data_IF_293821845359
#
_entry.id   IF_293821845359
#
_cell.length_a   1.000
_cell.length_b   1.000
_cell.length_c   1.000
_cell.angle_alpha   90.00
_cell.angle_beta   90.00
_cell.angle_gamma   90.00
#
_symmetry.space_group_name_H-M   'P 1'
#
loop_
_entity.id
_entity.type
_entity.pdbx_description
1 polymer ?
#
# COMPACT_ATOMS: atom_id res chain seq x y z
N UNK A 1 -3.52 23.47 -23.15
CA UNK A 1 -2.99 23.66 -22.46
C UNK A 1 -1.20 24.37 -22.51
N UNK A 2 -1.10 25.03 -21.70
CA UNK A 2 -0.06 25.59 -21.48
C UNK A 2 0.95 24.53 -21.06
N UNK A 3 2.02 24.31 -21.27
CA UNK A 3 3.13 23.61 -21.06
C UNK A 3 3.39 22.80 -19.13
N UNK A 4 3.51 24.23 -18.58
CA UNK A 4 3.35 24.09 -17.01
C UNK A 4 2.11 23.00 -16.07
N UNK A 5 0.72 23.33 -17.03
CA UNK A 5 -0.01 22.27 -16.77
C UNK A 5 0.10 20.99 -16.91
N UNK A 6 0.64 20.73 -18.00
CA UNK A 6 1.03 19.55 -18.80
C UNK A 6 1.75 18.83 -17.57
N UNK A 7 3.13 19.44 -17.17
CA UNK A 7 4.26 18.89 -16.19
C UNK A 7 3.86 18.58 -14.89
N UNK A 8 2.68 19.53 -14.20
CA UNK A 8 1.88 19.58 -13.14
C UNK A 8 1.31 17.84 -13.25
N UNK A 9 0.61 18.19 -14.23
CA UNK A 9 -0.27 17.01 -13.82
C UNK A 9 0.11 15.68 -13.94
N UNK A 10 1.45 15.36 -15.09
CA UNK A 10 2.28 14.32 -15.25
C UNK A 10 2.90 13.90 -13.86
N UNK A 11 3.70 14.91 -12.97
CA UNK A 11 3.96 14.82 -11.36
C UNK A 11 2.98 14.51 -10.73
N UNK A 12 2.05 15.16 -10.49
CA UNK A 12 1.20 14.90 -9.38
C UNK A 12 0.61 13.20 -10.02
N UNK A 13 0.38 12.34 -11.09
CA UNK A 13 0.15 11.33 -11.60
C UNK A 13 1.06 10.49 -10.67
N UNK A 14 2.61 10.68 -11.42
CA UNK A 14 3.89 10.07 -10.82
C UNK A 14 3.57 10.09 -9.08
N UNK A 15 3.30 11.07 -8.26
CA UNK A 15 3.48 11.40 -6.62
C UNK A 15 2.64 10.26 -6.52
N UNK A 16 1.10 10.54 -6.82
CA UNK A 16 0.43 9.52 -6.35
C UNK A 16 0.17 8.21 -6.78
N UNK A 17 0.81 7.76 -7.98
CA UNK A 17 0.86 6.39 -8.59
C UNK A 17 2.21 5.40 -7.58
N UNK A 18 3.28 6.11 -7.41
CA UNK A 18 4.45 5.77 -7.34
C UNK A 18 5.08 6.40 -6.10
N UNK A 19 5.31 7.56 -5.57
CA UNK A 19 5.78 8.25 -4.76
C UNK A 19 5.32 7.98 -3.44
N UNK A 20 3.94 8.20 -3.23
CA UNK A 20 3.10 7.09 -2.07
C UNK A 20 3.46 5.97 -1.34
N UNK A 21 3.26 4.68 -2.63
CA UNK A 21 3.32 3.64 -2.35
C UNK A 21 5.13 3.35 -2.20
N UNK A 22 5.63 4.26 -2.75
CA UNK A 22 7.36 3.83 -2.74
C UNK A 22 7.68 4.24 -0.96
N UNK A 23 6.92 5.69 -0.56
CA UNK A 23 7.58 5.89 0.54
C UNK A 23 7.05 5.85 1.84
N UNK A 24 5.67 5.67 2.03
CA UNK A 24 4.68 4.60 3.11
C UNK A 24 5.58 3.20 2.85
N UNK A 25 5.91 2.63 1.36
CA UNK A 25 6.46 0.89 2.06
C UNK A 25 7.85 1.25 3.22
N UNK A 26 8.06 2.09 2.35
CA UNK A 26 9.75 2.39 3.24
C UNK A 26 9.38 2.64 4.78
N UNK A 27 8.30 3.57 5.42
CA UNK A 27 8.12 3.89 6.06
C UNK A 27 7.44 2.61 7.30
N UNK A 28 6.80 2.20 6.37
CA UNK A 28 6.18 0.43 7.12
C UNK A 28 7.17 -0.38 6.94
N UNK A 29 8.58 -0.54 6.00
CA UNK A 29 9.12 -1.48 6.12
C UNK A 29 10.26 -1.34 7.47
N UNK A 30 10.62 0.57 7.71
CA UNK A 30 10.99 1.21 9.32
C UNK A 30 10.60 0.31 10.19
N UNK A 31 8.82 0.79 10.56
CA UNK A 31 8.10 0.57 11.71
C UNK A 31 8.28 -1.29 11.98
N UNK A 32 8.15 -1.56 10.89
CA UNK A 32 7.51 -3.46 11.01
C UNK A 32 9.49 -3.94 11.40
N UNK A 33 10.01 -3.37 10.79
CA UNK A 33 11.77 -4.25 10.79
C UNK A 33 12.08 -3.15 12.48
N UNK A 34 11.64 -2.75 12.76
CA UNK A 34 11.82 -2.00 14.43
C UNK A 34 10.97 -2.99 15.62
N UNK A 35 9.92 -3.17 15.05
CA UNK A 35 8.85 -3.89 15.71
C UNK A 35 9.22 -4.94 16.27
N UNK A 36 9.49 -6.18 14.73
CA UNK A 36 9.96 -7.44 15.15
C UNK A 36 11.60 -7.73 15.89
N UNK A 37 12.41 -6.80 15.48
CA UNK A 37 13.82 -6.35 16.43
C UNK A 37 13.72 -6.04 17.77
N UNK A 38 12.55 -5.19 17.95
CA UNK A 38 12.61 -5.13 19.60
C UNK A 38 11.84 -6.42 20.37
N UNK A 39 11.11 -7.23 19.58
CA UNK A 39 10.64 -8.52 20.18
C UNK A 39 11.88 -9.26 20.43
N UNK A 40 13.09 -9.42 19.85
CA UNK A 40 13.75 -9.79 19.98
C UNK A 40 13.80 -11.87 19.62
N UNK A 41 13.91 -12.70 20.37
CA UNK A 41 13.68 -14.08 20.61
C UNK A 41 12.51 -14.66 20.36
N UNK A 42 11.35 -13.48 20.55
CA UNK A 42 10.01 -13.67 20.13
C UNK A 42 9.42 -13.20 19.02
N UNK A 43 10.11 -12.48 18.27
CA UNK A 43 9.91 -11.70 17.22
C UNK A 43 9.58 -13.03 15.79
N UNK A 44 10.46 -13.77 15.79
CA UNK A 44 10.20 -14.79 15.08
C UNK A 44 8.48 -15.45 15.16
N UNK A 45 8.40 -15.65 15.80
CA UNK A 45 7.10 -16.77 16.59
C UNK A 45 6.32 -14.98 16.47
N UNK A 46 6.24 -14.05 16.67
CA UNK A 46 4.83 -13.25 16.36
C UNK A 46 4.90 -12.97 14.57
N UNK A 47 5.77 -12.92 13.97
CA UNK A 47 6.11 -12.96 12.47
C UNK A 47 5.03 -14.45 12.47
N UNK A 48 5.56 -15.13 12.35
CA UNK A 48 4.71 -16.55 12.16
C UNK A 48 3.30 -16.67 12.85
N UNK A 49 2.58 -16.19 14.12
CA UNK A 49 1.17 -15.92 13.85
C UNK A 49 0.43 -15.34 13.58
N UNK A 50 1.57 -13.93 13.15
CA UNK A 50 0.50 -12.49 12.41
C UNK A 50 0.65 -12.91 10.83
N UNK A 51 1.61 -14.08 10.41
CA UNK A 51 1.88 -14.01 8.99
C UNK A 51 1.04 -15.32 8.25
N UNK A 52 0.43 -15.50 9.53
CA UNK A 52 -0.87 -16.85 9.01
C UNK A 52 -1.70 -16.18 7.90
N UNK A 53 -2.22 -14.70 8.03
CA UNK A 53 -3.43 -14.32 7.62
C UNK A 53 -2.58 -13.33 6.11
N UNK A 54 -1.42 -12.60 6.96
CA UNK A 54 -0.71 -11.48 5.83
C UNK A 54 0.05 -11.99 4.90
N UNK A 55 0.37 -13.56 5.27
CA UNK A 55 2.00 -13.63 4.11
C UNK A 55 0.68 -14.03 2.93
N UNK A 56 -0.28 -14.88 3.08
CA UNK A 56 -0.54 -15.51 2.17
C UNK A 56 -1.33 -14.65 1.20
N UNK A 57 -2.04 -13.23 1.87
CA UNK A 57 -2.31 -12.45 0.52
C UNK A 57 -1.43 -11.20 0.55
N UNK A 58 -0.26 -11.67 0.86
CA UNK A 58 1.00 -10.85 0.19
C UNK A 58 1.25 -11.51 -1.32
N UNK A 59 1.69 -13.05 -0.98
CA UNK A 59 2.03 -13.77 -2.29
C UNK A 59 0.74 -13.92 -3.00
N UNK A 60 -0.44 -13.82 -2.81
CA UNK A 60 -1.78 -14.28 -3.37
C UNK A 60 -1.71 -12.78 -4.32
N UNK A 61 -1.55 -11.39 -3.75
CA UNK A 61 -1.51 -10.13 -4.17
C UNK A 61 -0.35 -10.55 -5.86
N UNK A 62 0.45 -11.31 -5.15
CA UNK A 62 1.91 -10.84 -6.33
C UNK A 62 1.67 -11.92 -7.47
N UNK A 63 0.56 -13.43 -7.02
CA UNK A 63 0.15 -14.27 -7.69
C UNK A 63 -0.91 -13.48 -8.92
N UNK A 64 -2.11 -12.74 -8.19
CA UNK A 64 -3.26 -11.86 -9.04
C UNK A 64 -2.45 -11.23 -10.35
N UNK A 65 -1.24 -10.35 -9.69
CA UNK A 65 -0.44 -9.00 -10.80
C UNK A 65 -0.03 -10.12 -11.36
N UNK A 66 0.81 -11.32 -11.36
CA UNK A 66 0.72 -11.69 -12.32
C UNK A 66 0.25 -12.60 -13.35
N UNK A 67 -1.09 -13.12 -13.26
CA UNK A 67 -1.90 -13.81 -14.04
C UNK A 67 -2.50 -12.40 -14.76
N UNK A 68 -3.11 -10.92 -13.83
CA UNK A 68 -3.47 -9.80 -15.04
C UNK A 68 -2.51 -9.40 -16.14
N UNK A 69 -1.14 -8.98 -15.96
CA UNK A 69 -0.06 -9.35 -16.79
C UNK A 69 0.65 -9.98 -17.39
N UNK A 70 0.00 -11.60 -17.45
CA UNK A 70 0.46 -12.97 -18.18
C UNK A 70 1.57 -13.06 -18.05
N UNK A 71 2.14 -12.93 -16.84
CA UNK A 71 3.65 -13.62 -16.46
C UNK A 71 3.35 -15.10 -16.23
N UNK A 72 4.05 -15.98 -16.65
CA UNK A 72 3.87 -17.54 -16.10
C UNK A 72 4.94 -17.30 -14.83
N UNK A 73 3.64 -18.09 -13.88
CA UNK A 73 3.88 -18.59 -12.38
C UNK A 73 4.78 -19.99 -12.92
N UNK A 74 5.88 -19.89 -12.18
CA UNK A 74 6.34 -21.32 -12.31
C UNK A 74 6.43 -21.94 -10.80
N UNK A 75 6.11 -21.03 -10.04
CA UNK A 75 6.27 -21.59 -8.36
C UNK A 75 5.71 -20.79 -7.20
N UNK A 76 4.47 -21.17 -6.48
CA UNK A 76 3.89 -20.19 -5.46
C UNK A 76 3.88 -20.68 -4.05
N UNK A 77 4.36 -20.31 -3.20
CA UNK A 77 4.33 -20.48 -1.71
C UNK A 77 3.72 -19.45 -0.46
N UNK A 78 2.35 -20.04 -0.28
CA UNK A 78 1.82 -18.58 0.52
C UNK A 78 2.08 -18.57 1.88
N UNK A 79 2.41 -19.88 2.46
CA UNK A 79 3.59 -19.63 3.63
C UNK A 79 3.97 -20.79 4.03
N UNK A 80 5.48 -20.51 4.44
CA UNK A 80 6.26 -21.92 4.93
C UNK A 80 6.94 -21.20 6.36
N UNK A 81 7.12 -22.79 7.02
CA UNK A 81 7.88 -22.14 8.54
C UNK A 81 8.93 -22.47 8.07
N UNK A 82 10.18 -22.74 9.24
CA UNK A 82 11.35 -22.52 8.85
C UNK A 82 12.00 -22.65 8.07
N UNK A 83 12.07 -21.81 6.78
CA UNK A 83 13.14 -21.87 5.82
C UNK A 83 14.26 -21.42 6.08
N UNK A 84 15.28 -22.09 5.61
CA UNK A 84 16.67 -21.75 6.48
C UNK A 84 17.06 -20.32 5.77
N UNK A 85 16.43 -19.33 4.66
CA UNK A 85 16.53 -18.20 4.30
C UNK A 85 15.59 -17.01 5.24
N UNK A 86 14.57 -17.99 6.16
CA UNK A 86 13.82 -17.07 6.97
C UNK A 86 12.54 -16.38 5.93
N UNK A 87 12.28 -16.68 5.02
CA UNK A 87 11.01 -16.18 4.07
C UNK A 87 10.11 -16.99 4.44
N UNK A 88 8.86 -16.57 4.38
CA UNK A 88 7.58 -16.51 4.54
C UNK A 88 6.39 -17.01 3.71
N UNK A 89 7.38 -16.45 2.58
CA UNK A 89 6.36 -17.04 1.18
C UNK A 89 7.60 -16.47 0.13
N UNK A 90 6.96 -17.00 -0.89
CA UNK A 90 7.38 -16.37 -2.14
C UNK A 90 5.86 -16.58 -3.26
N UNK A 91 6.11 -15.99 -4.44
CA UNK A 91 5.88 -15.84 -5.87
C UNK A 91 7.23 -16.03 -7.30
N UNK A 92 7.28 -17.63 -7.27
CA UNK A 92 8.59 -17.32 -8.29
C UNK A 92 7.36 -17.28 -9.98
N UNK A 93 8.02 -16.28 -10.86
CA UNK A 93 7.33 -16.04 -12.23
C UNK A 93 8.71 -16.36 -13.21
N UNK A 94 8.00 -15.70 -14.17
CA UNK A 94 8.91 -15.67 -15.55
C UNK A 94 8.06 -14.54 -16.34
N UNK A 95 8.76 -13.74 -17.31
CA UNK A 95 8.17 -13.06 -17.96
C UNK A 95 9.18 -12.75 -19.73
N UNK A 96 7.94 -12.35 -20.90
CA UNK A 96 8.68 -11.84 -21.70
C UNK A 96 9.67 -10.68 -21.52
N UNK A 97 10.87 -10.49 -21.67
CA UNK A 97 11.47 -8.43 -21.31
C UNK A 97 11.37 -8.49 -22.68
N UNK A 98 11.13 -8.68 -24.08
CA UNK A 98 10.48 -7.87 -25.12
C UNK A 98 8.73 -6.94 -24.90
N UNK A 99 7.77 -7.70 -24.57
CA UNK A 99 6.94 -7.24 -23.84
C UNK A 99 6.65 -6.08 -22.95
N UNK A 100 6.17 -4.44 -23.56
CA UNK A 100 6.55 -3.70 -22.61
C UNK A 100 4.68 -3.71 -21.81
N UNK A 101 4.14 -4.56 -21.74
CA UNK A 101 2.95 -4.72 -21.27
C UNK A 101 2.95 -5.01 -19.58
N UNK A 102 4.30 -6.44 -20.17
CA UNK A 102 4.68 -7.45 -19.19
C UNK A 102 5.79 -6.58 -18.17
N UNK A 103 6.76 -5.70 -18.85
CA UNK A 103 7.62 -5.30 -18.11
C UNK A 103 6.55 -3.77 -17.14
N UNK A 104 6.01 -3.43 -17.55
CA UNK A 104 4.99 -2.24 -16.62
C UNK A 104 3.84 -3.39 -15.50
N UNK A 105 4.04 -4.56 -15.80
CA UNK A 105 3.80 -5.51 -15.21
C UNK A 105 4.85 -5.62 -13.59
N UNK A 106 5.97 -6.02 -14.51
CA UNK A 106 7.01 -5.78 -12.92
C UNK A 106 7.07 -4.82 -11.90
N UNK A 107 6.10 -3.65 -12.58
CA UNK A 107 5.91 -2.57 -11.19
C UNK A 107 4.59 -3.20 -10.59
N UNK A 108 3.95 -3.54 -11.32
CA UNK A 108 2.21 -3.60 -10.64
C UNK A 108 2.27 -5.30 -9.69
N UNK A 109 3.09 -6.20 -9.99
CA UNK A 109 3.80 -7.38 -9.35
C UNK A 109 4.23 -6.29 -8.02
N UNK A 110 5.07 -6.06 -8.36
CA UNK A 110 6.31 -5.09 -7.01
C UNK A 110 5.48 -4.54 -6.23
N UNK A 111 4.38 -3.78 -6.63
CA UNK A 111 4.02 -2.82 -5.38
C UNK A 111 2.44 -4.13 -5.49
N UNK A 112 1.95 -4.74 -5.88
CA UNK A 112 0.55 -5.76 -5.93
C UNK A 112 0.09 -6.00 -4.21
N UNK A 113 0.70 -6.16 -3.05
CA UNK A 113 0.56 -6.75 -1.46
C UNK A 113 0.00 -5.10 -1.20
N UNK A 114 0.50 -3.95 -1.43
CA UNK A 114 0.00 -2.95 -0.94
C UNK A 114 -0.87 -2.58 -1.60
N UNK A 115 -1.41 -2.46 -3.18
CA UNK A 115 -2.64 -2.07 -3.44
C UNK A 115 -3.85 -3.05 -2.78
N UNK A 116 -3.86 -4.39 -3.00
CA UNK A 116 -4.33 -5.31 -2.19
C UNK A 116 -4.62 -5.06 -1.10
N UNK A 117 -3.77 -5.03 -0.24
CA UNK A 117 -4.03 -4.97 1.30
C UNK A 117 -4.99 -3.62 2.09
N UNK A 118 -4.74 -2.85 0.94
CA UNK A 118 -5.54 -1.42 0.64
C UNK A 118 -7.31 -1.64 0.82
N UNK A 119 -7.30 -2.03 -0.24
CA UNK A 119 -8.87 -2.87 -1.01
C UNK A 119 -9.25 -3.70 0.04
N UNK A 120 -8.59 -5.01 0.69
CA UNK A 120 -9.04 -5.96 1.27
C UNK A 120 -9.09 -5.25 2.82
N UNK A 121 -8.46 -4.02 3.36
CA UNK A 121 -8.85 -3.10 4.65
C UNK A 121 -10.19 -2.56 3.97
N UNK A 122 -9.94 -1.54 2.97
CA UNK A 122 -11.02 -0.93 2.70
C UNK A 122 -12.86 -1.75 2.76
N UNK A 123 -12.55 -2.92 2.02
CA UNK A 123 -13.97 -3.80 2.00
C UNK A 123 -13.90 -4.34 3.11
N UNK A 124 -13.09 -4.40 4.39
CA UNK A 124 -13.16 -4.73 5.85
C UNK A 124 -14.41 -3.64 6.54
N UNK A 125 -14.17 -2.26 6.40
CA UNK A 125 -14.40 -1.45 6.44
C UNK A 125 -15.69 -0.95 6.16
N UNK A 126 -15.66 -1.82 4.59
CA UNK A 126 -17.68 -0.93 4.37
C UNK A 126 -18.28 -2.51 4.76
N UNK A 127 -18.05 -3.72 5.06
CA UNK A 127 -18.54 -4.45 5.59
C UNK A 127 -19.08 -4.25 7.22
N UNK A 128 -18.02 -3.99 8.25
CA UNK A 128 -17.78 -4.13 9.45
C UNK A 128 -18.76 -2.65 9.93
N UNK A 129 -18.32 -1.27 9.22
CA UNK A 129 -18.74 -0.25 9.42
C UNK A 129 -19.05 0.83 8.41
N UNK A 130 -20.29 0.13 7.54
CA UNK A 130 -20.48 1.13 6.22
C UNK A 130 -20.80 2.35 6.67
N UNK A 131 -21.28 2.45 7.77
CA UNK A 131 -21.75 4.12 7.95
C UNK A 131 -20.25 5.20 7.79
N UNK A 132 -19.26 4.75 8.64
CA UNK A 132 -18.23 5.35 8.91
C UNK A 132 -17.50 5.08 7.45
N UNK A 133 -17.10 4.19 6.36
CA UNK A 133 -17.10 3.98 5.02
C UNK A 133 -17.60 5.35 3.99
N UNK A 134 -19.18 5.57 4.45
CA UNK A 134 -20.22 6.20 3.32
C UNK A 134 -18.90 8.09 3.37
N UNK A 135 -19.04 7.82 5.16
CA UNK A 135 -18.41 9.23 5.17
C UNK A 135 -17.19 9.77 4.79
N UNK A 136 -16.25 8.44 5.44
CA UNK A 136 -15.03 9.18 5.17
C UNK A 136 -14.81 9.14 3.55
N UNK A 137 -15.64 8.23 2.42
CA UNK A 137 -15.98 8.53 1.40
C UNK A 137 -16.35 9.88 0.50
N UNK A 138 -17.23 10.20 1.17
CA UNK A 138 -17.28 11.83 1.22
C UNK A 138 -16.40 12.86 1.33
N UNK A 139 -15.56 12.96 1.92
CA UNK A 139 -14.51 13.55 2.89
C UNK A 139 -13.54 13.44 1.55
N UNK A 140 -12.74 12.19 0.93
CA UNK A 140 -11.82 11.60 0.38
C UNK A 140 -12.67 11.90 -1.58
N UNK A 141 -13.54 11.99 -1.56
CA UNK A 141 -13.68 13.07 -2.53
C UNK A 141 -13.93 13.95 -3.21
N UNK A 142 -13.37 14.78 -1.64
CA UNK A 142 -13.75 16.51 -1.83
C UNK A 142 -12.25 16.85 -1.91
N UNK A 143 -11.55 16.01 -2.01
CA UNK A 143 -10.10 15.82 -2.01
C UNK A 143 -9.78 16.59 -3.19
N UNK A 144 -9.11 17.56 -3.62
CA UNK A 144 -8.25 18.40 -4.65
C UNK A 144 -7.25 18.80 -4.23
N UNK A 145 -6.01 18.66 -4.37
CA UNK A 145 -4.81 19.03 -3.99
C UNK A 145 -4.63 19.97 -4.97
N UNK A 146 -5.16 19.78 -6.56
CA UNK A 146 -4.28 20.65 -7.69
C UNK A 146 -5.26 22.14 -7.52
N UNK A 147 -6.57 22.55 -6.57
CA UNK A 147 -6.95 23.31 -5.73
C UNK A 147 -6.71 24.24 -4.93
N UNK A 148 -6.62 23.41 -4.44
CA UNK A 148 -6.29 23.40 -3.14
C UNK A 148 -5.38 22.61 -1.98
N UNK A 149 -4.52 22.56 -1.16
CA UNK A 149 -3.88 21.82 -0.76
C UNK A 149 -4.16 21.84 0.46
N UNK A 150 -4.37 22.90 1.30
CA UNK A 150 -4.59 22.90 2.95
C UNK A 150 -6.12 22.79 2.91
N UNK A 151 -7.06 22.56 2.01
CA UNK A 151 -8.41 22.38 2.49
C UNK A 151 -8.17 20.75 1.97
N UNK A 152 -7.45 19.90 1.28
CA UNK A 152 -7.24 18.69 0.64
C UNK A 152 -6.65 17.93 2.21
N UNK A 153 -5.48 18.24 3.10
CA UNK A 153 -5.42 17.94 4.08
C UNK A 153 -6.44 18.23 5.25
N UNK A 154 -7.30 18.88 5.41
CA UNK A 154 -8.09 19.00 6.23
C UNK A 154 -9.15 17.89 5.91
N UNK A 155 -9.64 17.49 4.74
CA UNK A 155 -10.35 16.51 4.41
C UNK A 155 -9.93 14.83 4.93
N UNK A 156 -8.84 14.84 4.64
CA UNK A 156 -7.37 13.70 4.70
C UNK A 156 -8.31 13.77 6.73
N UNK A 157 -7.62 14.54 6.97
CA UNK A 157 -7.86 14.50 8.94
C UNK A 157 -9.21 14.43 9.21
N UNK A 158 -10.24 15.02 8.39
CA UNK A 158 -11.37 15.24 8.95
C UNK A 158 -11.84 13.03 8.53
N UNK A 159 -11.85 12.64 7.47
CA UNK A 159 -11.23 11.47 7.42
C UNK A 159 -10.99 10.27 8.49
N UNK A 160 -9.70 10.71 8.96
CA UNK A 160 -9.26 10.08 9.97
C UNK A 160 -9.74 10.42 10.94
N UNK A 161 -10.84 11.28 11.79
CA UNK A 161 -11.01 11.64 12.73
C UNK A 161 -12.45 11.07 12.70
N UNK A 162 -13.28 10.47 11.56
CA UNK A 162 -14.36 9.65 11.78
C UNK A 162 -13.84 8.91 11.71
N UNK A 163 -12.87 7.78 11.65
CA UNK A 163 -12.23 6.28 12.24
C UNK A 163 -12.68 6.29 13.35
N UNK A 164 -12.60 6.85 14.43
CA UNK A 164 -12.71 7.33 15.54
C UNK A 164 -14.12 7.33 16.54
N UNK A 165 -15.18 7.52 15.67
CA UNK A 165 -16.44 7.50 16.02
C UNK A 165 -17.58 6.84 16.40
N UNK A 166 -16.36 5.17 15.96
CA UNK A 166 -17.29 3.69 16.29
C UNK A 166 -16.39 3.15 17.28
N UNK A 167 -15.12 3.78 18.41
CA UNK A 167 -14.10 3.14 18.84
C UNK A 167 -14.48 2.48 19.75
N UNK A 168 -15.66 2.76 20.65
CA UNK A 168 -16.64 2.45 21.95
C UNK A 168 -17.14 0.92 21.02
N UNK A 169 -17.73 0.74 19.69
CA UNK A 169 -17.81 -0.97 19.30
C UNK A 169 -17.23 -1.99 18.62
N UNK A 170 -17.55 -2.87 19.25
CA UNK A 170 -16.99 -4.04 19.08
C UNK A 170 -16.25 -4.79 17.61
N UNK A 171 -17.05 -3.90 16.56
CA UNK A 171 -16.59 -3.94 15.32
C UNK A 171 -15.54 -3.32 14.89
N UNK A 172 -15.48 -1.83 15.37
CA UNK A 172 -14.12 -0.82 15.21
C UNK A 172 -12.68 -1.71 15.95
N UNK A 173 -12.96 -2.57 16.99
CA UNK A 173 -11.72 -2.93 17.64
C UNK A 173 -11.12 -4.47 16.45
N UNK A 174 -12.26 -4.96 15.95
CA UNK A 174 -12.39 -5.99 15.02
C UNK A 174 -11.87 -5.48 13.81
N UNK A 175 -12.10 -4.13 13.05
CA UNK A 175 -11.47 -3.84 11.98
C UNK A 175 -9.98 -3.76 12.39
N UNK A 176 -9.39 -2.99 13.42
CA UNK A 176 -8.04 -2.86 13.85
C UNK A 176 -7.61 -3.81 13.84
N UNK A 177 -7.87 -4.73 14.30
CA UNK A 177 -7.08 -6.10 14.72
C UNK A 177 -7.05 -6.96 13.13
N UNK A 178 -8.24 -6.93 12.15
CA UNK A 178 -7.77 -7.42 11.09
C UNK A 178 -6.68 -6.61 10.21
N UNK A 179 -6.55 -5.04 10.22
CA UNK A 179 -5.47 -4.21 10.00
C UNK A 179 -4.41 -4.30 10.16
N UNK A 180 -4.21 -4.84 12.21
CA UNK A 180 -3.05 -5.48 11.93
C UNK A 180 -2.32 -6.63 11.34
N UNK A 181 -2.97 -7.47 11.46
CA UNK A 181 -2.93 -8.55 10.65
C UNK A 181 -2.04 -8.23 9.12
N UNK A 182 -2.74 -7.41 8.64
CA UNK A 182 -2.50 -6.85 7.56
C UNK A 182 -1.40 -6.13 7.05
N UNK A 183 -1.32 -4.88 8.22
CA UNK A 183 -0.34 -3.88 7.95
C UNK A 183 1.00 -5.11 8.43
N UNK A 184 1.17 -5.86 9.07
CA UNK A 184 2.59 -6.15 9.92
C UNK A 184 3.47 -7.01 8.66
N UNK A 185 2.10 -7.38 7.23
CA UNK A 185 2.93 -7.96 6.37
C UNK A 185 2.42 -7.56 4.92
N UNK A 186 2.52 -6.44 4.57
CA UNK A 186 2.24 -5.56 3.56
C UNK A 186 3.35 -5.00 3.36
N UNK A 187 4.54 -5.04 4.31
CA UNK A 187 5.74 -4.60 3.93
C UNK A 187 6.74 -5.27 2.50
N UNK A 188 6.96 -4.37 1.45
CA UNK A 188 7.52 -4.13 0.56
C UNK A 188 9.09 -5.09 0.89
N UNK A 189 9.34 -6.10 0.22
CA UNK A 189 10.80 -7.27 0.33
C UNK A 189 11.84 -6.40 -0.68
N UNK A 190 12.68 -6.57 -0.18
CA UNK A 190 13.93 -6.11 -1.27
C UNK A 190 13.81 -6.78 -2.90
N UNK A 191 13.14 -7.69 -2.70
CA UNK A 191 12.87 -8.32 -4.04
C UNK A 191 11.83 -7.77 -5.10
N UNK A 192 10.40 -7.22 -4.33
CA UNK A 192 10.03 -6.67 -4.65
C UNK A 192 9.84 -5.23 -5.68
N UNK A 193 10.80 -4.28 -4.43
CA UNK A 193 11.44 -3.05 -4.92
C UNK A 193 12.25 -3.56 -5.98
N UNK A 194 12.97 -4.55 -6.32
CA UNK A 194 13.69 -4.57 -7.62
C UNK A 194 13.06 -5.09 -8.96
N UNK A 195 12.25 -5.62 -8.47
CA UNK A 195 11.08 -6.20 -9.70
C UNK A 195 10.10 -4.76 -9.86
N UNK A 196 9.62 -3.96 -9.10
CA UNK A 196 9.17 -2.83 -9.09
C UNK A 196 10.02 -2.06 -10.04
N UNK A 197 11.11 -1.24 -9.64
CA UNK A 197 12.39 -0.71 -10.30
C UNK A 197 12.51 -1.14 -11.59
N UNK A 198 12.33 -2.36 -11.62
CA UNK A 198 12.62 -2.64 -13.18
C UNK A 198 11.56 -2.21 -14.16
N UNK A 199 10.20 -2.29 -13.80
CA UNK A 199 9.16 -1.74 -14.41
C UNK A 199 9.36 -0.58 -14.81
N UNK A 200 9.93 0.64 -14.08
CA UNK A 200 9.37 1.90 -13.49
C UNK A 200 9.40 2.55 -15.28
N UNK A 201 10.39 2.70 -15.77
CA UNK A 201 10.53 2.81 -17.13
C UNK A 201 9.50 2.58 -18.10
N UNK A 202 9.49 1.52 -17.65
CA UNK A 202 8.01 1.33 -19.11
C UNK A 202 7.26 1.74 -18.47
N UNK A 203 6.48 1.81 -17.46
CA UNK A 203 5.25 2.57 -16.82
C UNK A 203 5.40 4.22 -17.10
N UNK A 204 6.59 4.77 -17.05
CA UNK A 204 6.76 6.54 -16.65
C UNK A 204 6.45 6.76 -18.40
N UNK A 205 6.93 5.83 -19.14
CA UNK A 205 7.09 5.95 -20.74
C UNK A 205 5.49 5.89 -21.27
N UNK A 206 4.90 5.09 -20.71
CA UNK A 206 3.05 4.71 -20.98
C UNK A 206 2.52 5.91 -20.40
N UNK A 207 2.51 6.30 -19.52
CA UNK A 207 2.22 7.74 -19.08
C UNK A 207 2.74 8.87 -19.47
N UNK A 208 3.80 9.01 -19.95
CA UNK A 208 3.98 10.31 -21.16
C UNK A 208 3.29 10.07 -22.12
N UNK A 209 2.87 8.93 -22.78
CA UNK A 209 1.87 8.57 -23.92
C UNK A 209 1.25 8.92 -24.37
N UNK A 210 0.42 8.41 -22.86
CA UNK A 210 -1.03 8.57 -22.53
C UNK A 210 -1.50 10.02 -22.11
N UNK A 211 -0.25 10.84 -21.59
CA UNK A 211 -0.75 12.65 -21.56
C UNK A 211 -0.86 12.90 -22.39
N UNK A 212 0.62 12.98 -23.30
CA UNK A 212 0.43 13.46 -24.84
C UNK A 212 -0.93 13.18 -25.48
N UNK A 213 -1.39 11.95 -25.52
CA UNK A 213 -2.59 11.55 -26.73
C UNK A 213 -3.42 12.26 -26.15
N UNK A 214 -3.95 11.93 -24.34
CA UNK A 214 -4.85 12.98 -23.58
C UNK A 214 -5.00 14.41 -23.87
N UNK A 215 -3.54 15.11 -24.10
CA UNK A 215 -3.46 16.35 -24.42
C UNK A 215 -4.00 16.95 -25.59
N UNK A 216 -3.61 15.94 -26.70
CA UNK A 216 -3.68 16.43 -28.15
C UNK A 216 -5.10 16.14 -28.57
N UNK A 217 -5.92 15.61 -27.73
CA UNK A 217 -7.71 15.25 -27.96
C UNK A 217 -8.10 16.38 -27.40
N UNK A 218 -7.64 17.49 -26.36
CA UNK A 218 -8.18 17.83 -26.15
C UNK A 218 -9.52 18.26 -25.17
N UNK A 219 -10.35 19.03 -24.35
CA UNK A 219 -11.33 19.13 -23.85
C UNK A 219 -11.54 18.88 -22.33
N UNK A 220 -10.22 19.40 -21.79
CA UNK A 220 -9.96 19.04 -20.44
C UNK A 220 -9.94 17.09 -19.82
N UNK A 221 -9.93 16.44 -21.23
CA UNK A 221 -9.43 14.76 -20.76
C UNK A 221 -8.32 14.99 -19.72
N UNK A 222 -7.28 15.62 -20.20
CA UNK A 222 -6.15 15.45 -19.28
C UNK A 222 -6.19 15.88 -17.72
N UNK A 223 -6.99 16.71 -17.63
CA UNK A 223 -7.25 16.78 -16.14
C UNK A 223 -8.23 16.26 -15.97
N UNK A 224 -8.78 15.53 -16.41
CA UNK A 224 -9.94 14.96 -15.98
C UNK A 224 -9.40 13.56 -15.36
N UNK A 225 -8.34 12.90 -16.33
CA UNK A 225 -7.87 11.76 -15.99
C UNK A 225 -6.87 12.04 -15.13
N UNK A 226 -6.08 13.03 -14.59
CA UNK A 226 -5.08 13.36 -13.57
C UNK A 226 -6.24 13.27 -12.31
N UNK A 227 -6.96 14.37 -12.54
CA UNK A 227 -8.35 14.06 -11.30
C UNK A 227 -8.52 12.89 -10.54
N UNK A 228 -8.82 11.44 -11.74
CA UNK A 228 -9.41 10.30 -11.36
C UNK A 228 -7.89 9.77 -10.84
N UNK A 229 -6.58 9.93 -11.18
CA UNK A 229 -5.32 9.32 -10.41
C UNK A 229 -5.69 9.51 -9.50
N UNK A 230 -5.66 11.28 -9.27
CA UNK A 230 -5.02 11.67 -7.60
C UNK A 230 -6.41 11.31 -6.89
N UNK A 231 -7.98 10.72 -7.15
CA UNK A 231 -8.62 9.98 -6.47
C UNK A 231 -8.52 9.03 -6.22
N UNK A 232 -7.85 8.15 -6.85
CA UNK A 232 -7.41 6.90 -6.61
C UNK A 232 -5.99 6.83 -6.03
N UNK A 233 -5.17 7.66 -5.98
CA UNK A 233 -3.95 7.39 -5.02
C UNK A 233 -4.47 8.56 -3.48
N UNK A 234 -5.34 8.87 -3.68
CA UNK A 234 -5.74 9.55 -2.22
C UNK A 234 -6.60 8.83 -1.07
N UNK A 235 -7.38 8.00 -1.74
CA UNK A 235 -8.17 6.40 -1.79
C UNK A 235 -7.18 5.85 -0.99
N UNK A 236 -5.99 5.63 -1.68
CA UNK A 236 -4.70 4.81 -1.15
C UNK A 236 -3.89 4.79 -0.17
N UNK A 237 -3.48 6.62 -0.34
CA UNK A 237 -2.86 7.32 0.42
C UNK A 237 -3.81 7.25 1.95
N UNK A 238 -4.91 7.15 2.10
CA UNK A 238 -5.73 7.42 3.27
C UNK A 238 -5.45 5.86 4.25
N UNK A 239 -6.00 4.62 3.10
CA UNK A 239 -5.65 3.37 3.82
C UNK A 239 -3.88 2.86 4.63
N UNK A 240 -3.12 3.33 3.63
CA UNK A 240 -1.74 3.34 3.90
C UNK A 240 -1.40 4.42 5.15
N UNK A 241 -2.02 5.68 5.54
CA UNK A 241 -1.82 6.26 6.67
C UNK A 241 -2.42 4.89 8.00
N UNK A 242 -3.64 4.70 7.57
CA UNK A 242 -4.04 3.68 8.89
C UNK A 242 -3.15 3.15 9.19
N UNK A 243 -2.05 1.90 8.19
CA UNK A 243 -1.75 1.04 8.31
C UNK A 243 -0.46 1.48 8.85
N UNK A 244 0.14 2.51 8.40
CA UNK A 244 1.33 3.64 9.15
C UNK A 244 1.11 3.87 10.81
N UNK A 245 -0.38 4.32 10.93
CA UNK A 245 -0.90 4.67 12.73
C UNK A 245 -0.70 3.16 13.00
N UNK A 246 -1.40 1.77 12.66
CA UNK A 246 -1.01 0.86 13.33
C UNK A 246 0.76 0.22 13.10
N UNK A 247 1.31 0.46 12.38
CA UNK A 247 2.57 -0.02 12.64
C UNK A 247 3.42 1.09 13.65
N UNK A 248 2.87 2.22 13.23
CA UNK A 248 3.48 3.16 14.81
C UNK A 248 3.08 2.60 16.06
N UNK A 249 2.09 2.41 16.43
CA UNK A 249 1.22 2.09 17.79
C UNK A 249 2.02 0.46 17.87
N UNK A 250 2.30 -0.35 16.87
CA UNK A 250 2.88 -1.83 17.62
C UNK A 250 4.20 -1.35 17.22
N UNK A 251 5.03 -0.46 16.69
CA UNK A 251 6.58 0.01 17.53
C UNK A 251 6.64 0.51 18.68
N UNK A 252 5.63 1.42 19.14
CA UNK A 252 5.49 2.31 20.39
C UNK A 252 5.39 0.97 21.42
N UNK A 253 4.53 -0.06 21.33
CA UNK A 253 4.16 -1.18 21.95
C UNK A 253 5.76 -1.67 22.15
N UNK A 254 5.97 -1.98 21.20
CA UNK A 254 7.73 -2.79 21.24
C UNK A 254 8.36 -2.26 22.03
N UNK A 255 8.56 -1.41 22.11
CA UNK A 255 10.04 -0.34 22.76
C UNK A 255 9.85 -0.49 24.43
N UNK A 256 8.29 -0.27 24.81
CA UNK A 256 7.79 -0.81 26.06
C UNK A 256 7.98 -2.06 26.43
N UNK A 257 7.99 -2.81 25.81
CA UNK A 257 8.14 -4.28 25.80
C UNK A 257 9.80 -4.95 26.17
N UNK A 258 10.31 -3.95 25.24
CA UNK A 258 11.89 -4.48 24.92
C UNK A 258 12.23 -3.22 26.22
N UNK A 259 11.77 -2.62 26.88
CA UNK A 259 12.33 -1.85 28.40
C UNK A 259 12.33 -2.65 29.26
N UNK A 260 10.94 -3.07 29.60
CA UNK A 260 10.23 -4.08 30.56
C UNK A 260 11.23 -5.43 30.83
N UNK A 261 11.71 -5.77 29.03
CA UNK A 261 12.38 -7.24 29.57
C UNK A 261 13.98 -6.85 29.97
N UNK A 262 14.58 -5.39 29.75
CA UNK A 262 15.85 -5.40 30.08
C UNK A 262 15.96 -4.90 31.86
N UNK A 263 15.11 -4.25 32.11
CA UNK A 263 14.84 -4.33 33.77
C UNK A 263 15.03 -5.53 34.11
N UNK A 264 14.15 -6.31 33.74
CA UNK A 264 14.00 -7.80 34.27
C UNK A 264 15.31 -8.76 34.14
N UNK A 265 16.35 -7.90 33.31
CA UNK A 265 17.55 -8.86 32.74
C UNK A 265 18.99 -8.39 33.93
N UNK A 266 18.83 -7.61 34.58
CA UNK A 266 19.47 -6.66 35.39
C UNK A 266 19.11 -7.23 37.05
#
# INVERSE_FOLDING_TARGET
>A
MDFVSFILSFALQMLFTLGVIFIFGLLLALCNGTFYRNLGSKGRAVCYITGFIGTPVHEASHALMCLVFGHKIIEVKFFQINSSDGVLGYVRHSYNPKSLYQKVGCLFIGIAPVLVGALILAGILYLLLPAVFSDVWGELSAVNFSQNVSASFGHIWEAFSLMFSYITSWQWWVFVLCGMFIALHMTLSREDIKGALSGIVAYVLVFIIVDLVLALVGGNLLSAFTGGVIACGTFLLFFLCIFLVIALVLMGISYIVRAVRRRRAL
#
